data_IF_887892934582
#
_entry.id   IF_887892934582
#
_cell.length_a   1.000
_cell.length_b   1.000
_cell.length_c   1.000
_cell.angle_alpha   90.00
_cell.angle_beta   90.00
_cell.angle_gamma   90.00
#
_symmetry.space_group_name_H-M   'P 1'
#
loop_
_entity.id
_entity.type
_entity.pdbx_description
1 polymer ?
#
# COMPACT_ATOMS: atom_id res chain seq x y z
N UNK A 1 1.28 -22.69 6.58
CA UNK A 1 1.79 -21.21 7.24
C UNK A 1 2.60 -20.72 6.21
N UNK A 2 2.70 -19.83 5.67
CA UNK A 2 3.78 -18.88 4.60
C UNK A 2 5.11 -19.03 4.55
N UNK A 3 5.59 -19.32 3.69
CA UNK A 3 7.09 -19.19 3.46
C UNK A 3 7.56 -17.74 3.76
N UNK A 4 8.60 -17.12 3.75
CA UNK A 4 9.24 -16.29 4.51
C UNK A 4 9.33 -15.68 3.04
N UNK A 5 9.04 -15.84 1.80
CA UNK A 5 8.77 -15.13 0.40
C UNK A 5 7.40 -14.96 0.59
N UNK A 6 6.35 -15.18 0.64
CA UNK A 6 5.18 -15.49 1.13
C UNK A 6 4.83 -14.11 2.39
N UNK A 7 5.73 -14.39 2.97
CA UNK A 7 4.87 -12.99 4.67
C UNK A 7 5.60 -11.94 3.91
N UNK A 8 6.79 -11.64 3.14
CA UNK A 8 7.22 -10.22 2.02
C UNK A 8 5.97 -9.67 1.14
N UNK A 9 5.16 -10.95 0.96
CA UNK A 9 3.85 -9.98 0.25
C UNK A 9 2.79 -9.00 1.17
N UNK A 10 3.09 -8.63 2.15
CA UNK A 10 2.17 -8.49 2.75
C UNK A 10 1.80 -7.06 2.44
N UNK A 11 2.83 -5.56 2.59
CA UNK A 11 3.03 -4.37 2.04
C UNK A 11 2.06 -4.61 0.30
N UNK A 12 1.82 -5.79 -0.45
CA UNK A 12 1.53 -5.38 -1.56
C UNK A 12 -0.24 -5.86 -1.79
N UNK A 13 -0.68 -6.89 -0.07
CA UNK A 13 -2.29 -7.00 -0.15
C UNK A 13 -2.54 -5.75 0.71
N UNK A 14 -1.80 -4.87 1.89
CA UNK A 14 -2.04 -3.70 1.98
C UNK A 14 -2.77 -2.62 1.43
N UNK A 15 -1.53 -2.84 0.16
CA UNK A 15 -2.01 -1.21 -0.80
C UNK A 15 -3.13 -1.79 -1.77
N UNK A 16 -3.16 -2.98 -2.13
CA UNK A 16 -4.50 -3.72 -2.68
C UNK A 16 -5.79 -3.51 -1.92
N UNK A 17 -5.82 -3.57 -0.36
CA UNK A 17 -6.58 -3.39 0.66
C UNK A 17 -7.12 -1.73 0.59
N UNK A 18 -6.23 -1.20 0.77
CA UNK A 18 -6.27 0.38 0.79
C UNK A 18 -6.76 1.46 -0.50
N UNK A 19 -6.59 0.53 -1.93
CA UNK A 19 -7.30 1.10 -3.19
C UNK A 19 -8.63 0.56 -2.71
N UNK A 20 -9.22 -0.68 -2.49
CA UNK A 20 -10.50 -1.09 -2.67
C UNK A 20 -11.09 -0.01 -1.42
N UNK A 21 -10.61 -0.10 -0.43
CA UNK A 21 -11.14 1.26 0.88
C UNK A 21 -11.78 2.82 -0.03
N UNK A 22 -10.83 3.17 -1.14
CA UNK A 22 -11.31 4.24 -1.53
C UNK A 22 -12.07 4.26 -3.14
N UNK A 23 -12.62 2.89 -3.53
CA UNK A 23 -12.60 2.81 -4.85
C UNK A 23 -13.89 2.06 -4.95
N UNK A 24 -14.34 1.15 -3.91
CA UNK A 24 -15.13 -0.22 -4.17
C UNK A 24 -15.98 -0.12 -3.07
N UNK A 25 -16.74 1.00 -2.40
CA UNK A 25 -18.12 1.07 -1.59
C UNK A 25 -18.94 1.80 -2.48
N UNK A 26 -20.28 1.50 -2.03
CA UNK A 26 -21.36 1.96 -2.96
C UNK A 26 -21.63 3.20 -1.71
N UNK A 27 -22.58 4.37 -2.32
CA UNK A 27 -22.87 5.22 -0.61
C UNK A 27 -23.69 4.62 -0.11
N UNK A 28 -23.43 5.02 1.14
CA UNK A 28 -24.12 4.24 2.18
C UNK A 28 -23.30 3.11 3.12
N UNK A 29 -22.88 2.20 2.28
CA UNK A 29 -22.33 1.36 2.97
C UNK A 29 -21.10 1.24 3.62
N UNK A 30 -20.80 0.46 5.05
CA UNK A 30 -19.96 0.87 5.75
C UNK A 30 -18.73 0.24 5.66
N UNK A 31 -17.68 1.18 5.33
CA UNK A 31 -16.15 0.68 4.58
C UNK A 31 -15.58 -0.43 5.90
N UNK A 32 -15.00 -1.87 5.21
CA UNK A 32 -14.25 -1.81 6.11
C UNK A 32 -12.72 -1.70 6.16
N UNK A 33 -12.30 -1.71 7.09
CA UNK A 33 -10.77 -0.84 7.56
C UNK A 33 -9.81 -2.27 8.06
N UNK A 34 -8.52 -1.95 7.89
CA UNK A 34 -7.30 -2.62 7.86
C UNK A 34 -7.29 -1.52 9.35
N UNK A 35 -6.81 -2.98 10.43
CA UNK A 35 -6.76 -2.01 11.72
C UNK A 35 -4.99 -2.88 12.15
N UNK A 36 -4.86 -1.76 12.63
CA UNK A 36 -3.53 -2.78 13.34
C UNK A 36 -3.86 -3.20 15.18
N UNK A 37 -4.14 -4.69 15.28
CA UNK A 37 -4.12 -5.44 16.19
C UNK A 37 -3.48 -4.55 17.80
N UNK A 38 -2.54 -3.83 17.71
CA UNK A 38 -1.91 -3.31 19.30
C UNK A 38 -2.39 -2.19 19.50
N UNK A 39 -3.01 -1.18 18.68
CA UNK A 39 -3.11 0.19 18.99
C UNK A 39 -4.60 0.21 18.84
N UNK A 40 -5.51 -0.41 18.03
CA UNK A 40 -6.93 -0.37 17.37
C UNK A 40 -7.19 0.44 16.71
N UNK A 41 -5.95 0.90 16.33
CA UNK A 41 -6.30 2.30 15.25
C UNK A 41 -6.07 1.69 13.48
N UNK A 42 -6.80 2.23 12.58
CA UNK A 42 -6.82 2.36 11.21
C UNK A 42 -5.43 2.06 10.76
N UNK A 43 -5.01 1.47 9.59
CA UNK A 43 -3.53 1.62 9.29
C UNK A 43 -3.33 2.58 8.35
N UNK A 44 -2.63 3.31 8.25
CA UNK A 44 -2.60 4.97 7.56
C UNK A 44 -1.99 4.57 6.35
N UNK A 45 -3.12 5.36 5.48
CA UNK A 45 -2.59 5.32 3.90
C UNK A 45 -1.29 5.37 3.65
N UNK A 46 -0.26 4.52 3.40
CA UNK A 46 0.95 4.87 2.58
C UNK A 46 0.89 5.36 0.85
N UNK A 47 1.82 6.75 1.16
CA UNK A 47 1.85 6.80 -0.31
C UNK A 47 3.22 6.30 -0.85
N UNK A 48 3.89 6.20 -2.16
CA UNK A 48 4.94 6.38 -2.42
C UNK A 48 5.58 7.75 -2.51
N UNK A 49 6.62 7.46 -1.80
CA UNK A 49 7.32 8.86 -1.66
C UNK A 49 8.77 9.18 -2.77
N UNK A 50 9.20 10.04 -2.87
CA UNK A 50 10.52 10.26 -3.86
C UNK A 50 11.35 10.49 -2.33
N UNK A 51 12.78 10.53 -2.38
CA UNK A 51 14.06 10.94 -1.77
C UNK A 51 13.62 12.51 -1.01
N UNK A 52 12.84 13.04 -1.29
CA UNK A 52 12.36 14.37 -0.42
C UNK A 52 11.20 14.28 0.58
N UNK A 53 10.25 13.06 0.59
CA UNK A 53 9.40 13.13 0.63
C UNK A 53 8.28 13.48 0.53
N UNK A 54 8.21 13.69 -0.71
CA UNK A 54 7.15 14.25 -1.76
C UNK A 54 6.14 13.33 -2.03
N UNK A 55 5.09 13.12 -2.37
CA UNK A 55 4.15 11.83 -3.17
C UNK A 55 4.78 11.75 -4.46
N UNK A 56 5.40 10.77 -4.80
CA UNK A 56 5.60 10.28 -6.24
C UNK A 56 3.99 9.79 -7.32
N UNK A 57 4.13 10.78 -8.19
CA UNK A 57 3.17 10.11 -8.83
C UNK A 57 3.84 9.48 -9.57
N UNK A 58 2.50 8.33 -10.43
CA UNK A 58 3.31 7.42 -11.67
C UNK A 58 4.25 8.28 -12.27
N UNK A 59 3.50 9.47 -13.12
CA UNK A 59 4.27 10.11 -14.19
C UNK A 59 5.60 10.96 -13.78
N UNK A 60 5.84 10.46 -12.94
CA UNK A 60 7.03 10.76 -12.51
C UNK A 60 8.12 9.65 -12.32
N UNK A 61 7.67 8.75 -12.46
CA UNK A 61 8.16 7.49 -12.31
C UNK A 61 8.75 6.62 -13.62
N UNK A 62 9.40 5.98 -13.50
CA UNK A 62 10.35 5.14 -14.53
C UNK A 62 10.93 4.15 -14.12
N UNK A 63 11.11 2.85 -14.97
CA UNK A 63 11.87 2.02 -14.66
C UNK A 63 12.98 1.81 -15.41
N UNK A 64 13.58 1.66 -14.81
CA UNK A 64 15.30 1.55 -15.77
C UNK A 64 16.25 0.32 -15.22
N UNK A 65 16.50 -0.42 -16.17
CA UNK A 65 18.24 -1.51 -15.58
C UNK A 65 18.58 -0.81 -15.08
N UNK A 66 19.57 -1.05 -14.59
CA UNK A 66 21.03 -0.82 -14.04
C UNK A 66 22.07 -1.25 -14.42
N UNK A 67 23.45 -0.72 -14.69
CA UNK A 67 24.42 -1.38 -15.16
C UNK A 67 24.89 -2.15 -14.60
N UNK A 68 25.19 -3.72 -14.50
CA UNK A 68 25.95 -4.51 -14.17
C UNK A 68 27.51 -4.01 -14.21
N UNK A 69 27.31 -3.90 -12.72
CA UNK A 69 29.04 -3.84 -12.72
C UNK A 69 29.99 -4.94 -13.08
#
# INVERSE_FOLDING_TARGET
VLTPQGERLFPLFVALRQWGERQWFAPGEPPSALIDRCSGQTVPFKAVRDAKGAVLPSSASEVRKLPTA
#
